data_IF_066549009053
#
_entry.id   IF_066549009053
#
_cell.length_a   1.000
_cell.length_b   1.000
_cell.length_c   1.000
_cell.angle_alpha   90.00
_cell.angle_beta   90.00
_cell.angle_gamma   90.00
#
_symmetry.space_group_name_H-M   'P 1'
#
loop_
_entity.id
_entity.type
_entity.pdbx_description
1 polymer ?
#
# COMPACT_ATOMS: atom_id res chain seq x y z
N UNK A 1 -3.30 -15.43 -3.69
CA UNK A 1 -2.25 -14.69 -5.11
C UNK A 1 -2.12 -15.84 -6.15
N UNK A 2 -2.40 -15.82 -7.15
CA UNK A 2 -1.91 -16.62 -8.16
C UNK A 2 -0.98 -16.41 -9.41
N UNK A 3 -0.59 -14.56 -9.69
CA UNK A 3 0.19 -14.56 -10.61
C UNK A 3 1.70 -13.91 -10.05
N UNK A 4 2.64 -13.51 -10.27
CA UNK A 4 3.94 -12.97 -9.92
C UNK A 4 4.61 -12.41 -10.74
N UNK A 5 5.59 -11.35 -10.81
CA UNK A 5 6.41 -10.75 -11.38
C UNK A 5 7.73 -12.04 -11.28
N UNK A 6 8.51 -11.96 -12.45
CA UNK A 6 10.03 -13.00 -11.96
C UNK A 6 10.81 -12.45 -13.02
N UNK A 7 12.42 -12.38 -12.68
CA UNK A 7 13.17 -11.51 -13.69
C UNK A 7 13.50 -12.65 -14.89
N UNK A 8 13.50 -12.71 -16.11
CA UNK A 8 13.79 -13.65 -17.41
C UNK A 8 14.91 -15.09 -16.75
N UNK A 9 16.02 -14.00 -16.10
CA UNK A 9 17.19 -14.76 -16.02
C UNK A 9 17.05 -15.60 -14.66
N UNK A 10 17.55 -16.58 -13.80
CA UNK A 10 17.62 -16.97 -12.60
C UNK A 10 18.63 -16.37 -11.83
N UNK A 11 19.46 -15.52 -12.28
CA UNK A 11 20.56 -15.23 -11.60
C UNK A 11 20.04 -13.13 -11.26
N UNK A 12 18.83 -12.95 -12.45
CA UNK A 12 18.71 -11.93 -12.27
C UNK A 12 17.98 -10.80 -11.07
N UNK A 13 17.67 -9.88 -10.87
CA UNK A 13 17.37 -9.16 -9.81
C UNK A 13 15.75 -8.62 -10.35
N UNK A 14 14.86 -8.26 -10.09
CA UNK A 14 14.07 -7.34 -10.18
C UNK A 14 13.99 -5.73 -9.68
N UNK A 15 13.70 -4.84 -10.63
CA UNK A 15 14.39 -3.34 -9.99
C UNK A 15 12.58 -2.61 -10.53
N UNK A 16 12.66 -1.84 -9.54
CA UNK A 16 11.37 -0.79 -10.08
C UNK A 16 11.62 0.37 -9.13
N UNK A 17 11.20 1.49 -10.19
CA UNK A 17 11.93 3.06 -9.64
C UNK A 17 10.37 3.56 -9.68
N UNK A 18 9.73 4.42 -8.60
CA UNK A 18 9.53 5.27 -8.95
C UNK A 18 9.50 6.68 -8.41
N UNK A 19 8.99 7.49 -9.26
CA UNK A 19 9.46 9.04 -9.29
C UNK A 19 8.17 9.85 -8.25
N UNK A 20 8.83 10.39 -7.23
CA UNK A 20 7.96 10.96 -6.50
C UNK A 20 7.64 12.42 -6.52
N UNK A 21 8.66 12.83 -7.05
CA UNK A 21 9.04 14.48 -6.90
C UNK A 21 9.04 15.24 -5.81
N UNK A 22 8.21 14.70 -4.63
CA UNK A 22 8.25 15.19 -3.35
C UNK A 22 8.87 14.58 -2.18
N UNK A 23 10.22 15.05 -2.12
CA UNK A 23 10.58 14.34 -1.02
C UNK A 23 10.04 14.21 0.67
N UNK A 24 9.66 15.16 0.92
CA UNK A 24 8.60 15.23 2.08
C UNK A 24 6.99 14.26 2.51
N UNK A 25 6.78 13.95 1.22
CA UNK A 25 5.99 12.93 1.75
C UNK A 25 6.87 11.79 1.80
N UNK A 26 5.38 10.73 2.40
CA UNK A 26 6.03 9.88 3.99
C UNK A 26 5.08 8.59 2.97
N UNK A 27 5.47 7.47 3.46
CA UNK A 27 4.72 6.39 2.52
C UNK A 27 4.92 5.06 3.56
N UNK A 28 4.17 3.98 3.18
CA UNK A 28 4.13 2.96 3.46
C UNK A 28 4.21 2.39 2.09
N UNK A 29 4.70 0.47 2.63
CA UNK A 29 5.13 0.12 1.53
C UNK A 29 4.64 -1.08 1.73
N UNK A 30 4.08 -2.22 1.02
CA UNK A 30 3.57 -3.58 1.28
C UNK A 30 4.21 -3.96 0.15
N UNK A 31 4.52 -4.94 0.38
CA UNK A 31 4.92 -6.42 -0.82
C UNK A 31 4.25 -7.37 -0.43
N UNK A 32 3.80 -8.15 -1.37
CA UNK A 32 3.09 -9.04 -0.83
C UNK A 32 3.93 -10.46 -2.34
N UNK A 33 3.92 -11.75 -1.30
CA UNK A 33 4.62 -12.30 -1.59
C UNK A 33 3.74 -14.35 -1.61
N UNK A 34 3.77 -14.64 -2.45
CA UNK A 34 3.59 -16.73 -2.15
C UNK A 34 4.08 -17.00 -3.36
N UNK A 35 4.62 -18.30 -3.07
CA UNK A 35 5.18 -19.31 -3.62
C UNK A 35 4.46 -19.82 -4.70
N UNK A 36 4.59 -19.60 -5.96
CA UNK A 36 3.93 -20.34 -6.88
C UNK A 36 4.35 -21.76 -7.42
N UNK A 37 5.33 -21.82 -7.06
CA UNK A 37 6.17 -23.57 -7.45
C UNK A 37 6.30 -24.72 -5.80
N UNK A 38 5.61 -25.57 -6.67
CA UNK A 38 5.73 -26.86 -5.88
C UNK A 38 7.12 -27.02 -5.74
N UNK A 39 8.05 -26.43 -4.80
CA UNK A 39 9.05 -26.41 -4.48
C UNK A 39 9.52 -28.60 -4.37
N UNK A 40 10.75 -28.39 -4.81
CA UNK A 40 11.41 -30.06 -4.77
C UNK A 40 12.63 -29.98 -4.49
N UNK A 41 12.77 -31.07 -3.60
CA UNK A 41 14.31 -31.41 -2.94
C UNK A 41 15.03 -30.48 -2.54
N UNK A 42 16.24 -29.83 -3.06
CA UNK A 42 16.83 -28.64 -2.59
C UNK A 42 16.58 -27.31 -3.60
N UNK A 43 15.33 -27.24 -4.16
CA UNK A 43 14.89 -25.85 -4.53
C UNK A 43 14.19 -24.90 -3.28
N UNK A 44 14.93 -23.83 -3.25
CA UNK A 44 14.69 -22.68 -2.07
C UNK A 44 14.52 -21.73 -2.80
N UNK A 45 13.62 -20.75 -2.23
CA UNK A 45 13.51 -19.22 -2.47
C UNK A 45 13.54 -18.15 -1.63
N UNK A 46 14.96 -17.62 -1.81
CA UNK A 46 15.53 -16.67 -0.60
C UNK A 46 15.99 -15.06 -1.20
N UNK A 47 15.94 -14.53 -1.21
CA UNK A 47 16.20 -12.87 -1.69
C UNK A 47 16.15 -12.14 -0.88
N UNK A 48 16.46 -10.93 -0.79
CA UNK A 48 16.58 -9.91 -0.28
C UNK A 48 15.79 -8.65 -0.99
N UNK A 49 15.50 -7.93 -0.09
CA UNK A 49 14.77 -6.49 -0.71
C UNK A 49 15.42 -5.42 0.02
N UNK A 50 15.80 -4.42 -0.99
CA UNK A 50 16.35 -2.87 -0.47
C UNK A 50 15.60 -2.16 -0.74
N UNK A 51 15.51 -0.64 -0.25
CA UNK A 51 15.01 0.35 -0.87
C UNK A 51 16.13 1.16 -0.75
N UNK A 52 16.41 1.93 -1.85
CA UNK A 52 17.35 3.23 -2.12
C UNK A 52 18.93 2.70 -1.39
N UNK A 53 18.81 0.99 -1.85
CA UNK A 53 20.21 0.60 -1.36
C UNK A 53 20.43 0.48 0.09
N UNK A 54 19.29 0.75 1.05
CA UNK A 54 19.50 -0.05 2.11
C UNK A 54 18.40 -1.26 2.46
N UNK A 55 18.97 -2.26 3.06
CA UNK A 55 18.02 -3.40 3.46
C UNK A 55 17.02 -3.53 4.03
N UNK A 56 15.80 -3.51 3.29
CA UNK A 56 14.42 -3.26 4.19
C UNK A 56 13.87 -4.67 4.58
N UNK A 57 14.19 -5.62 4.25
CA UNK A 57 13.83 -7.29 4.40
C UNK A 57 14.43 -8.25 4.13
N UNK A 58 14.61 -9.44 4.46
CA UNK A 58 14.94 -10.99 3.82
C UNK A 58 13.87 -12.03 3.38
N UNK A 59 13.56 -12.11 2.32
CA UNK A 59 12.49 -12.77 2.49
C UNK A 59 12.57 -14.61 1.98
N UNK A 60 12.07 -15.65 2.40
CA UNK A 60 12.13 -17.54 2.49
C UNK A 60 10.69 -17.46 2.17
N UNK A 61 10.37 -18.50 1.14
CA UNK A 61 9.35 -18.47 0.95
C UNK A 61 9.45 -20.47 0.45
N UNK A 62 9.24 -20.72 1.43
CA UNK A 62 9.04 -22.14 1.48
C UNK A 62 7.75 -23.14 1.36
N UNK A 63 6.12 -22.65 1.58
CA UNK A 63 5.49 -23.52 1.32
C UNK A 63 4.37 -23.06 0.31
N UNK A 64 4.42 -23.90 -0.80
CA UNK A 64 3.76 -23.28 -2.16
C UNK A 64 2.05 -22.96 -1.79
N UNK A 65 1.75 -21.86 -2.22
CA UNK A 65 0.58 -21.10 -1.76
C UNK A 65 -0.17 -20.41 -0.89
N UNK A 66 1.41 -20.32 0.38
CA UNK A 66 1.15 -19.48 1.42
C UNK A 66 1.68 -18.21 1.46
N UNK A 67 0.83 -17.01 1.44
CA UNK A 67 1.54 -15.80 1.76
C UNK A 67 1.85 -15.37 2.55
N UNK A 68 2.56 -14.36 1.91
CA UNK A 68 3.31 -13.62 2.92
C UNK A 68 3.36 -12.24 2.50
N UNK A 69 3.19 -11.07 3.29
CA UNK A 69 3.34 -9.42 3.25
C UNK A 69 4.28 -9.24 4.21
N UNK A 70 5.10 -8.83 3.55
CA UNK A 70 6.32 -7.39 3.99
C UNK A 70 5.94 -6.08 4.03
N UNK A 71 6.39 -5.56 5.04
CA UNK A 71 5.82 -4.10 5.63
C UNK A 71 7.02 -2.94 5.59
N UNK A 72 6.94 -1.40 5.13
CA UNK A 72 8.15 -0.81 5.63
C UNK A 72 7.57 -0.79 7.40
N UNK A 73 8.40 -0.60 8.29
CA UNK A 73 7.70 -0.47 9.69
C UNK A 73 7.59 0.62 10.06
N UNK A 74 8.20 1.75 9.37
CA UNK A 74 8.27 3.06 9.69
C UNK A 74 7.86 3.80 8.10
N UNK A 75 7.44 4.87 8.23
CA UNK A 75 7.25 5.68 6.62
C UNK A 75 8.47 5.62 6.27
N UNK A 76 8.27 5.25 5.06
CA UNK A 76 9.57 5.66 4.02
C UNK A 76 9.73 7.28 3.59
N UNK A 77 10.48 8.06 2.85
CA UNK A 77 10.62 9.24 2.12
C UNK A 77 11.61 9.15 1.35
N UNK A 78 11.88 10.05 0.11
CA UNK A 78 12.39 10.14 -0.76
C UNK A 78 11.83 10.63 -1.90
N UNK A 79 12.46 11.63 -2.66
CA UNK A 79 12.19 12.38 -4.01
C UNK A 79 11.81 10.73 -5.10
N UNK A 80 12.89 9.72 -5.06
CA UNK A 80 12.82 8.73 -5.66
C UNK A 80 12.68 7.65 -4.82
N UNK A 81 11.81 6.53 -4.79
CA UNK A 81 11.63 4.80 -4.66
C UNK A 81 12.09 4.00 -5.50
N UNK A 82 13.80 3.70 -5.16
CA UNK A 82 14.23 2.52 -5.65
C UNK A 82 14.08 0.89 -5.00
N UNK A 83 13.23 0.16 -5.46
CA UNK A 83 13.37 -0.95 -4.68
C UNK A 83 13.93 -2.15 -5.46
N UNK A 84 15.13 -2.94 -5.14
CA UNK A 84 15.47 -4.16 -5.59
C UNK A 84 15.20 -5.40 -5.08
N UNK A 85 14.74 -5.82 -5.62
CA UNK A 85 14.76 -7.63 -4.84
C UNK A 85 15.32 -8.78 -5.23
N UNK A 86 17.34 -9.19 -5.18
CA UNK A 86 17.73 -9.91 -5.79
C UNK A 86 17.99 -10.85 -4.94
N UNK A 87 18.15 -11.79 -5.48
CA UNK A 87 18.67 -13.52 -5.13
C UNK A 87 19.70 -13.82 -3.99
N UNK A 88 19.50 -14.20 -2.94
CA UNK A 88 20.58 -14.66 -1.57
C UNK A 88 21.70 -15.78 -2.44
N UNK A 89 22.55 -15.72 -2.10
CA UNK A 89 23.79 -16.59 -2.23
C UNK A 89 23.23 -17.88 -1.83
N UNK A 90 22.23 -18.40 -1.12
CA UNK A 90 21.76 -19.44 -0.31
C UNK A 90 20.10 -19.44 -1.19
N UNK A 91 20.09 -19.03 -2.44
CA UNK A 91 18.89 -19.18 -3.43
C UNK A 91 18.84 -20.15 -4.51
N UNK A 92 18.61 -20.70 -4.97
CA UNK A 92 18.48 -21.78 -6.26
C UNK A 92 17.18 -21.12 -7.25
N UNK A 93 16.11 -20.27 -6.91
CA UNK A 93 15.43 -19.80 -7.40
C UNK A 93 15.54 -17.84 -7.34
N UNK A 94 15.01 -17.12 -8.65
CA UNK A 94 15.18 -16.08 -8.65
C UNK A 94 14.19 -15.37 -7.15
N UNK A 95 14.21 -13.93 -7.09
CA UNK A 95 13.09 -13.68 -6.59
C UNK A 95 11.85 -13.72 -6.96
N UNK A 96 10.55 -13.34 -6.55
CA UNK A 96 9.37 -13.13 -6.94
C UNK A 96 8.62 -12.28 -6.12
N UNK A 97 7.59 -11.42 -6.97
CA UNK A 97 6.70 -10.44 -6.34
C UNK A 97 5.76 -10.53 -6.94
N UNK A 98 4.27 -10.63 -6.30
CA UNK A 98 3.13 -11.26 -5.74
C UNK A 98 2.00 -9.71 -6.58
N UNK A 99 2.38 -8.83 -5.66
CA UNK A 99 2.06 -7.43 -5.55
C UNK A 99 2.81 -6.72 -4.99
N UNK A 100 2.87 -4.59 -4.98
CA UNK A 100 3.41 -3.91 -4.25
C UNK A 100 2.58 -3.05 -4.10
N UNK A 101 2.11 -2.49 -2.81
CA UNK A 101 1.22 -1.38 -2.85
C UNK A 101 1.89 -0.15 -1.59
N UNK A 102 1.84 1.25 -2.32
CA UNK A 102 2.55 1.96 -1.85
C UNK A 102 1.59 3.13 -1.43
N UNK A 103 1.28 3.24 -0.24
CA UNK A 103 0.61 4.18 0.68
C UNK A 103 0.81 5.70 0.59
N UNK A 104 0.45 6.82 0.13
CA UNK A 104 0.94 7.89 1.01
C UNK A 104 0.22 8.64 1.95
N UNK A 105 1.29 8.36 3.12
CA UNK A 105 0.67 9.07 4.31
C UNK A 105 0.09 10.53 4.32
N UNK A 106 -1.28 11.00 4.51
CA UNK A 106 -1.94 12.12 4.22
C UNK A 106 -2.09 12.55 5.93
N UNK A 107 -1.18 13.93 6.31
CA UNK A 107 -1.39 14.32 7.47
C UNK A 107 -1.86 15.22 7.56
N UNK A 108 -3.31 15.26 7.91
CA UNK A 108 -4.33 16.00 7.66
C UNK A 108 -4.15 17.33 8.60
N UNK A 109 -4.19 18.51 8.74
CA UNK A 109 -4.08 20.10 9.51
C UNK A 109 -5.72 19.94 9.89
N UNK A 110 -6.74 19.56 8.88
CA UNK A 110 -7.82 19.73 9.48
C UNK A 110 -8.65 19.01 10.33
N UNK A 111 -9.55 19.33 11.07
CA UNK A 111 -10.50 18.58 11.80
C UNK A 111 -11.22 17.43 11.10
N UNK A 112 -11.86 16.08 11.04
CA UNK A 112 -12.50 15.50 10.77
C UNK A 112 -13.66 16.24 10.42
N UNK A 113 -14.62 15.32 9.67
CA UNK A 113 -15.98 15.69 10.06
C UNK A 113 -16.90 15.53 11.06
N UNK A 114 -17.65 16.37 11.26
CA UNK A 114 -18.49 16.85 12.71
C UNK A 114 -19.12 15.25 12.79
N UNK A 115 -19.09 14.00 13.74
CA UNK A 115 -19.21 12.78 14.47
C UNK A 115 -20.92 12.64 14.22
N UNK A 116 -21.57 13.76 14.89
CA UNK A 116 -22.81 13.37 13.96
C UNK A 116 -23.49 13.45 12.86
N UNK A 117 -22.58 14.59 11.77
CA UNK A 117 -23.21 14.35 10.74
C UNK A 117 -22.55 13.27 9.84
N UNK A 118 -21.45 12.33 10.61
CA UNK A 118 -21.02 11.42 10.43
C UNK A 118 -21.99 10.16 10.24
N UNK A 119 -22.54 10.26 11.80
CA UNK A 119 -23.36 9.18 11.98
C UNK A 119 -24.51 9.49 11.12
N UNK A 120 -24.97 10.77 10.84
CA UNK A 120 -26.60 10.40 10.12
C UNK A 120 -26.17 10.25 8.64
N UNK A 121 -25.27 10.50 8.13
CA UNK A 121 -24.91 10.14 6.62
C UNK A 121 -24.86 9.23 6.57
N UNK A 122 -23.59 8.25 7.52
CA UNK A 122 -24.05 6.59 7.27
C UNK A 122 -25.33 6.03 7.18
N UNK A 123 -25.73 6.66 8.25
CA UNK A 123 -27.59 5.69 8.32
C UNK A 123 -27.72 5.72 6.88
N UNK A 124 -28.00 6.68 6.20
CA UNK A 124 -28.83 7.18 4.96
C UNK A 124 -28.04 6.28 3.81
N UNK A 125 -26.49 5.89 3.74
CA UNK A 125 -25.67 5.07 2.89
C UNK A 125 -26.41 3.83 3.64
N UNK A 126 -26.20 3.47 4.68
CA UNK A 126 -27.13 2.22 5.02
C UNK A 126 -28.29 1.96 4.36
N UNK A 127 -29.54 2.68 4.79
CA UNK A 127 -30.48 2.41 4.12
C UNK A 127 -31.31 2.33 2.86
N UNK A 128 -29.81 3.27 1.75
CA UNK A 128 -30.23 3.27 0.66
C UNK A 128 -28.95 2.63 -0.49
N UNK A 129 -28.59 1.66 0.04
CA UNK A 129 -27.42 0.61 -0.04
C UNK A 129 -26.41 1.45 -0.93
N UNK A 130 -25.75 2.58 -1.06
CA UNK A 130 -25.10 3.84 -1.45
C UNK A 130 -23.35 3.04 -1.18
N UNK A 131 -22.59 2.45 -2.27
CA UNK A 131 -21.55 2.01 -2.07
C UNK A 131 -20.36 2.77 -2.67
N UNK A 132 -20.86 3.50 -4.07
CA UNK A 132 -19.97 4.45 -5.08
C UNK A 132 -19.69 5.44 -4.39
N UNK A 133 -18.05 5.43 -3.99
CA UNK A 133 -17.40 6.87 -4.07
C UNK A 133 -17.76 7.27 -2.12
N UNK A 134 -18.77 6.17 -1.23
CA UNK A 134 -18.72 6.83 -0.06
C UNK A 134 -17.82 6.28 1.01
N UNK A 135 -16.62 6.61 0.50
CA UNK A 135 -15.86 6.11 1.73
C UNK A 135 -15.13 6.79 2.33
N UNK A 136 -14.43 6.50 3.92
CA UNK A 136 -13.46 7.70 4.32
C UNK A 136 -14.15 8.87 4.94
N UNK A 137 -13.71 9.93 5.08
CA UNK A 137 -14.68 10.96 5.94
C UNK A 137 -15.57 11.73 4.79
N UNK A 138 -16.74 12.44 5.21
CA UNK A 138 -17.52 12.54 4.58
C UNK A 138 -17.07 13.98 3.73
N UNK A 139 -16.29 14.77 4.51
CA UNK A 139 -16.44 16.01 3.92
C UNK A 139 -14.18 16.45 3.85
N UNK A 140 -13.64 15.52 4.52
CA UNK A 140 -12.42 15.78 4.55
C UNK A 140 -11.35 14.96 3.42
N UNK A 141 -10.18 15.72 3.09
CA UNK A 141 -9.49 16.64 3.79
C UNK A 141 -10.01 18.03 2.75
N UNK A 142 -10.67 18.04 1.72
CA UNK A 142 -11.34 19.42 0.49
C UNK A 142 -12.27 18.27 -0.67
N UNK A 143 -12.68 17.38 -0.61
CA UNK A 143 -13.23 16.35 -1.50
C UNK A 143 -14.32 15.76 -1.10
N UNK A 144 -15.52 16.31 -0.48
CA UNK A 144 -16.73 15.56 -0.05
C UNK A 144 -16.95 14.52 -0.99
N UNK A 145 -17.92 13.38 -0.20
CA UNK A 145 -18.23 12.76 -0.75
C UNK A 145 -19.08 13.14 -1.93
N UNK A 146 -19.43 12.27 -3.19
CA UNK A 146 -20.18 12.91 -4.28
C UNK A 146 -21.63 13.17 -3.71
N UNK A 147 -22.47 14.44 -4.04
CA UNK A 147 -23.39 14.37 -4.25
C UNK A 147 -23.73 15.29 -2.33
N UNK A 148 -22.22 15.23 -1.79
CA UNK A 148 -22.86 15.89 -0.69
C UNK A 148 -21.86 18.16 -0.47
N UNK A 149 -22.59 19.06 0.31
CA UNK A 149 -21.85 20.14 -0.02
C UNK A 149 -21.77 19.94 1.73
N UNK A 150 -20.25 20.61 1.91
CA UNK A 150 -20.06 20.90 3.04
C UNK A 150 -19.26 22.30 3.69
N UNK A 151 -19.42 22.48 4.91
CA UNK A 151 -19.29 24.04 5.35
C UNK A 151 -17.67 23.82 5.67
N UNK A 152 -16.65 24.84 5.78
CA UNK A 152 -15.16 24.24 5.85
C UNK A 152 -14.91 26.05 6.62
N UNK A 153 -14.79 25.78 8.26
CA UNK A 153 -14.20 26.44 9.30
C UNK A 153 -12.86 26.34 9.45
N UNK A 154 -11.86 27.27 9.68
CA UNK A 154 -10.69 26.60 9.62
C UNK A 154 -10.19 26.56 11.30
N UNK A 155 -10.99 26.80 12.22
CA UNK A 155 -11.42 26.33 13.71
C UNK A 155 -12.33 25.49 14.09
N UNK A 156 -13.82 24.59 13.02
CA UNK A 156 -14.36 23.80 13.38
C UNK A 156 -14.40 22.72 12.67
N UNK A 157 -14.79 21.34 13.57
CA UNK A 157 -15.47 19.98 12.24
C UNK A 157 -16.26 20.83 11.34
N UNK A 158 -15.60 20.30 9.64
CA UNK A 158 -16.65 20.11 8.71
C UNK A 158 -17.91 19.88 8.88
N UNK A 159 -19.08 20.45 8.83
CA UNK A 159 -20.48 20.06 8.88
C UNK A 159 -21.11 20.09 7.36
N UNK A 160 -21.63 18.84 7.23
CA UNK A 160 -22.38 18.22 5.94
C UNK A 160 -23.84 19.26 6.09
N UNK A 161 -23.98 20.49 5.01
CA UNK A 161 -24.91 21.11 4.51
C UNK A 161 -26.24 20.90 3.59
N UNK A 162 -25.90 20.03 2.93
CA UNK A 162 -26.72 19.66 2.31
C UNK A 162 -26.17 18.03 1.46
N UNK A 163 -27.37 17.76 0.62
CA UNK A 163 -27.25 16.41 -0.16
C UNK A 163 -27.66 15.87 -1.45
#
# INVERSE_FOLDING_TARGET
MRTAALPINVNDSLHFEFDIGDPTLKFYVYMHFAELQSLQGDQYREFNITLNGNLLSEVKLHNYLHSMTILSPQPVRGANLSFSLYKSEKSTLPPILNAMEIYIVRDFLQAPTDEEDVSAIEDVKSNYWLDEGWQGDPCAPVYPWNGLNCSYNSYEPPRITSL
#
